data_IF_560121472655
#
_entry.id   IF_560121472655
#
_cell.length_a   1.000
_cell.length_b   1.000
_cell.length_c   1.000
_cell.angle_alpha   90.00
_cell.angle_beta   90.00
_cell.angle_gamma   90.00
#
_symmetry.space_group_name_H-M   'P 1'
#
loop_
_entity.id
_entity.type
_entity.pdbx_description
1 polymer ?
#
# COMPACT_ATOMS: atom_id res chain seq x y z
N UNK A 1 4.51 -5.81 22.37
CA UNK A 1 4.76 -5.65 20.46
C UNK A 1 3.31 -5.06 20.57
N UNK A 2 3.28 -4.33 19.06
CA UNK A 2 1.89 -3.72 19.15
C UNK A 2 0.99 -4.38 18.63
N UNK A 3 -0.32 -3.89 19.03
CA UNK A 3 -1.91 -4.54 18.44
C UNK A 3 -1.83 -3.82 17.27
N UNK A 4 -2.36 -5.19 16.47
CA UNK A 4 -2.87 -4.34 15.36
C UNK A 4 -4.07 -3.63 15.88
N UNK A 5 -4.33 -2.53 14.91
CA UNK A 5 -5.57 -1.16 15.11
C UNK A 5 -5.88 -0.96 13.59
N UNK A 6 -7.23 -1.30 13.78
CA UNK A 6 -8.54 -0.77 12.90
C UNK A 6 -8.45 0.03 12.35
N UNK A 7 -8.84 -0.01 10.85
CA UNK A 7 -9.05 1.20 9.87
C UNK A 7 -10.53 1.24 9.46
N UNK A 8 -10.57 2.65 10.46
CA UNK A 8 -12.55 3.09 10.05
C UNK A 8 -12.40 4.15 8.58
N UNK A 9 -13.37 3.32 7.57
CA UNK A 9 -13.65 4.03 6.78
C UNK A 9 -15.31 4.59 6.82
N UNK A 10 -14.76 6.18 6.70
CA UNK A 10 -16.25 6.77 6.36
C UNK A 10 -16.43 7.25 4.87
N UNK A 11 -17.22 6.49 4.54
CA UNK A 11 -17.65 6.99 3.29
C UNK A 11 -19.54 7.67 3.11
N UNK A 12 -20.40 7.90 4.30
CA UNK A 12 -21.28 8.33 4.32
C UNK A 12 -21.10 10.08 4.27
N UNK A 13 -21.92 10.50 3.42
CA UNK A 13 -21.93 12.17 3.22
C UNK A 13 -22.74 12.59 3.69
N UNK A 14 -22.18 13.85 4.43
CA UNK A 14 -22.57 14.80 5.54
C UNK A 14 -21.99 13.97 7.39
N UNK A 15 -21.20 13.31 7.19
CA UNK A 15 -21.56 12.18 8.46
C UNK A 15 -20.53 13.39 9.51
N UNK A 16 -20.47 13.81 10.76
CA UNK A 16 -19.82 14.44 11.74
C UNK A 16 -18.80 13.59 12.72
N UNK A 17 -17.47 13.64 12.69
CA UNK A 17 -16.68 13.10 13.16
C UNK A 17 -16.64 13.92 14.79
N UNK A 18 -16.31 13.17 15.87
CA UNK A 18 -16.05 14.36 17.17
C UNK A 18 -15.55 13.23 18.61
N UNK A 19 -14.67 14.09 19.21
CA UNK A 19 -14.12 12.95 20.09
C UNK A 19 -15.55 13.16 21.40
N UNK A 20 -15.91 12.03 22.25
CA UNK A 20 -16.52 12.18 23.28
C UNK A 20 -15.50 11.49 24.09
N UNK A 21 -14.75 12.42 24.99
CA UNK A 21 -13.85 11.40 26.43
C UNK A 21 -12.95 10.23 25.81
N UNK A 22 -12.48 9.08 25.76
CA UNK A 22 -11.53 8.40 25.16
C UNK A 22 -12.10 7.49 23.60
N UNK A 23 -13.27 8.27 22.81
CA UNK A 23 -13.83 7.56 21.92
C UNK A 23 -13.84 8.68 20.93
N UNK A 24 -13.96 7.94 19.82
CA UNK A 24 -14.60 8.31 18.41
C UNK A 24 -15.70 8.26 18.46
N UNK A 25 -16.77 9.49 18.25
CA UNK A 25 -18.41 9.37 17.89
C UNK A 25 -18.60 9.67 16.12
N UNK A 26 -19.27 9.01 15.54
CA UNK A 26 -20.10 9.52 13.86
C UNK A 26 -21.15 9.41 14.11
N UNK A 27 -21.32 10.86 14.28
CA UNK A 27 -23.19 10.96 13.89
C UNK A 27 -23.58 11.38 12.24
N UNK A 28 -24.86 10.74 11.71
CA UNK A 28 -24.98 11.26 11.03
C UNK A 28 -26.85 12.05 11.00
N UNK A 29 -27.18 13.34 10.13
CA UNK A 29 -28.23 13.84 10.55
C UNK A 29 -28.48 13.85 12.14
N UNK A 30 -27.44 14.50 12.57
CA UNK A 30 -27.22 14.75 14.03
C UNK A 30 -27.73 13.83 15.15
N UNK A 31 -27.47 12.44 14.20
CA UNK A 31 -27.85 11.24 15.58
C UNK A 31 -27.00 10.47 15.36
N UNK A 32 -26.49 9.79 16.63
CA UNK A 32 -25.09 9.32 16.99
C UNK A 32 -25.30 7.42 16.40
N UNK A 33 -24.27 7.49 15.01
CA UNK A 33 -24.35 5.97 14.58
C UNK A 33 -23.06 5.16 14.79
N UNK A 34 -22.18 5.76 15.53
CA UNK A 34 -21.47 5.10 15.74
C UNK A 34 -20.17 5.30 17.34
N UNK A 35 -19.62 4.64 17.73
CA UNK A 35 -18.84 4.88 19.06
C UNK A 35 -17.97 4.16 19.19
N UNK A 36 -16.48 4.11 18.91
CA UNK A 36 -15.34 3.64 19.14
C UNK A 36 -14.43 4.20 20.07
N UNK A 37 -14.12 2.90 20.42
CA UNK A 37 -12.72 3.65 21.60
C UNK A 37 -11.21 4.29 20.77
N UNK A 38 -10.72 4.73 20.86
CA UNK A 38 -9.39 5.66 20.23
C UNK A 38 -8.27 4.36 19.49
N UNK A 39 -8.17 3.52 21.13
CA UNK A 39 -7.12 3.05 21.13
C UNK A 39 -7.11 1.82 20.13
N UNK A 40 -8.33 1.18 20.18
CA UNK A 40 -8.41 0.75 18.84
C UNK A 40 -8.54 0.41 17.20
N UNK A 41 -8.27 2.11 17.10
CA UNK A 41 -8.11 2.98 15.86
C UNK A 41 -6.76 3.43 15.38
N UNK A 42 -6.33 3.15 14.25
CA UNK A 42 -4.95 3.20 13.52
C UNK A 42 -5.44 4.23 12.48
N UNK A 43 -5.99 4.15 12.02
CA UNK A 43 -6.24 4.95 10.64
C UNK A 43 -7.35 5.53 10.19
N UNK A 44 -7.94 6.42 9.96
CA UNK A 44 -9.23 6.98 9.84
C UNK A 44 -8.90 7.77 8.20
N UNK A 45 -10.04 7.45 7.31
CA UNK A 45 -10.51 7.58 6.13
C UNK A 45 -11.74 8.38 5.90
N UNK A 46 -11.30 9.54 5.80
CA UNK A 46 -13.29 9.84 5.27
C UNK A 46 -12.78 10.27 3.17
N UNK A 47 -14.03 9.72 3.25
CA UNK A 47 -14.12 9.83 1.75
C UNK A 47 -15.39 11.16 1.25
N UNK A 48 -15.42 12.00 0.46
CA UNK A 48 -16.30 12.95 0.35
C UNK A 48 -16.33 13.81 1.52
N UNK A 49 -18.07 14.30 1.49
CA UNK A 49 -18.19 15.49 2.38
C UNK A 49 -18.75 14.71 3.94
N UNK A 50 -17.28 14.84 4.38
CA UNK A 50 -17.26 14.47 6.40
C UNK A 50 -16.42 15.26 6.79
N UNK A 51 -17.07 15.72 8.11
CA UNK A 51 -16.44 16.87 8.45
C UNK A 51 -16.01 16.06 9.94
N UNK A 52 -14.78 16.92 10.11
CA UNK A 52 -14.27 16.53 11.64
C UNK A 52 -14.13 17.77 12.55
N UNK A 53 -14.36 17.87 13.59
CA UNK A 53 -14.33 18.26 14.72
C UNK A 53 -12.81 19.13 15.10
N UNK A 54 -12.22 19.84 15.57
CA UNK A 54 -10.72 20.29 15.73
C UNK A 54 -10.37 19.31 16.75
N UNK A 55 -10.95 19.40 17.87
CA UNK A 55 -11.30 18.49 19.15
C UNK A 55 -10.51 17.29 18.92
N UNK A 56 -11.55 16.17 18.01
CA UNK A 56 -11.17 14.61 17.81
C UNK A 56 -9.51 14.83 16.72
N UNK A 57 -9.53 15.84 15.94
CA UNK A 57 -8.11 16.10 15.37
C UNK A 57 -7.17 16.07 16.41
N UNK A 58 -7.05 16.81 17.46
CA UNK A 58 -5.91 16.80 18.40
C UNK A 58 -6.17 15.74 18.91
N UNK A 59 -7.17 14.92 19.40
CA UNK A 59 -7.11 13.58 19.61
C UNK A 59 -6.62 12.09 19.00
N UNK A 60 -6.76 12.64 17.98
CA UNK A 60 -6.19 11.70 16.77
C UNK A 60 -4.27 12.19 16.77
N UNK A 61 -4.07 12.78 16.91
CA UNK A 61 -2.41 13.47 17.07
C UNK A 61 -1.76 12.95 18.42
N UNK A 62 -2.58 13.02 19.30
CA UNK A 62 -1.90 12.84 20.51
C UNK A 62 -1.88 11.03 20.65
N UNK A 63 -2.89 10.17 20.10
CA UNK A 63 -2.84 9.25 19.86
C UNK A 63 -1.99 8.27 18.87
N UNK A 64 -1.76 9.27 17.84
CA UNK A 64 -1.19 8.56 16.65
C UNK A 64 -1.80 7.87 15.71
N UNK A 65 -3.03 8.28 15.43
CA UNK A 65 -4.49 8.36 14.61
C UNK A 65 -3.91 9.11 13.54
N UNK A 66 -3.92 8.05 12.06
CA UNK A 66 -4.05 8.55 10.89
C UNK A 66 -5.24 9.36 10.53
N UNK A 67 -5.44 10.32 9.89
CA UNK A 67 -6.58 10.54 9.44
C UNK A 67 -5.99 11.34 8.24
N UNK A 68 -7.15 10.77 7.03
CA UNK A 68 -6.45 10.93 5.41
C UNK A 68 -7.81 11.51 5.17
N UNK A 69 -8.17 12.55 4.19
CA UNK A 69 -9.19 12.73 3.72
C UNK A 69 -9.31 12.33 1.95
N UNK A 70 -10.33 11.90 1.47
CA UNK A 70 -9.73 11.73 -0.22
C UNK A 70 -11.60 12.14 -1.02
N UNK A 71 -11.51 12.13 -1.96
CA UNK A 71 -12.75 13.01 -2.90
C UNK A 71 -13.74 11.38 -2.84
N UNK A 72 -14.61 11.53 -2.96
CA UNK A 72 -15.66 9.89 -3.11
C UNK A 72 -14.91 8.80 -4.06
N UNK A 73 -14.50 9.23 -5.17
CA UNK A 73 -13.91 8.59 -6.45
C UNK A 73 -12.66 8.31 -5.82
N UNK A 74 -11.85 8.48 -4.19
CA UNK A 74 -10.83 7.81 -3.81
C UNK A 74 -9.71 8.87 -4.15
N UNK A 75 -9.42 9.77 -4.69
CA UNK A 75 -8.51 10.63 -5.30
C UNK A 75 -8.15 11.32 -3.50
N UNK A 76 -6.78 11.52 -3.23
CA UNK A 76 -6.41 11.99 -2.21
C UNK A 76 -6.84 13.52 -1.70
N UNK A 77 -6.88 13.82 -0.98
CA UNK A 77 -6.98 15.77 -1.13
C UNK A 77 -5.93 15.71 -0.01
N UNK A 78 -5.77 15.56 1.53
CA UNK A 78 -5.20 15.97 2.50
C UNK A 78 -4.94 14.94 3.64
N UNK A 79 -3.97 14.79 4.86
CA UNK A 79 -3.99 14.01 5.61
C UNK A 79 -3.79 15.33 7.02
N UNK A 80 -4.61 14.63 8.37
CA UNK A 80 -4.19 15.48 9.13
C UNK A 80 -2.41 14.85 9.48
N UNK A 81 -1.87 15.38 10.45
CA UNK A 81 -0.97 15.24 10.84
C UNK A 81 -0.31 15.60 12.16
N UNK A 82 -0.77 14.96 13.77
CA UNK A 82 -0.51 15.52 14.60
C UNK A 82 1.18 15.96 15.08
N UNK A 83 1.33 16.24 16.51
CA UNK A 83 2.87 16.51 16.63
C UNK A 83 3.19 15.73 16.14
N UNK A 84 4.53 15.83 15.31
CA UNK A 84 5.52 14.58 15.00
C UNK A 84 6.69 14.60 16.31
N UNK A 85 6.49 13.41 16.79
CA UNK A 85 7.30 13.13 18.32
C UNK A 85 8.40 12.55 17.34
N UNK A 86 9.08 12.09 17.09
CA UNK A 86 10.30 11.73 15.89
C UNK A 86 11.83 12.22 16.49
N UNK A 87 13.10 10.97 16.55
CA UNK A 87 13.87 11.19 16.82
C UNK A 87 14.72 11.85 15.48
N UNK A 88 15.04 12.95 15.59
CA UNK A 88 16.25 14.05 14.79
C UNK A 88 16.80 13.59 14.00
N UNK A 89 18.01 12.47 14.81
CA UNK A 89 19.14 11.64 14.46
C UNK A 89 18.81 10.97 13.16
N UNK A 90 17.76 10.12 13.67
CA UNK A 90 17.50 9.04 12.36
C UNK A 90 16.37 9.91 11.44
N UNK A 91 16.13 11.00 11.23
CA UNK A 91 16.01 11.63 10.14
C UNK A 91 17.37 11.61 9.66
N UNK A 92 17.90 12.59 10.11
CA UNK A 92 19.45 13.10 9.70
C UNK A 92 20.29 11.60 8.99
N UNK A 93 20.30 10.51 9.91
CA UNK A 93 20.51 9.57 9.08
C UNK A 93 19.34 8.98 7.46
N UNK A 94 18.45 9.25 7.95
CA UNK A 94 17.59 8.61 6.34
C UNK A 94 18.34 9.77 4.97
N UNK A 95 18.40 11.03 5.54
CA UNK A 95 18.69 12.24 4.96
C UNK A 95 20.00 11.53 4.14
N UNK A 96 20.82 11.66 5.41
CA UNK A 96 22.21 11.56 4.67
C UNK A 96 22.55 9.87 3.86
N UNK A 97 22.02 8.83 4.00
CA UNK A 97 21.67 7.75 3.33
C UNK A 97 21.14 7.49 2.15
N UNK A 98 19.73 8.45 1.60
CA UNK A 98 19.42 8.93 0.65
C UNK A 98 20.20 9.55 -0.19
N UNK A 99 21.02 10.55 0.08
CA UNK A 99 22.25 11.71 -0.71
C UNK A 99 23.48 10.34 -0.97
N UNK A 100 24.21 9.44 -0.17
CA UNK A 100 25.46 9.28 -0.39
C UNK A 100 25.53 7.52 -0.39
N UNK A 101 24.13 7.04 0.07
CA UNK A 101 24.28 5.58 -0.43
C UNK A 101 22.68 5.29 -0.74
N UNK A 102 22.04 5.17 -1.29
CA UNK A 102 20.44 4.70 -1.62
C UNK A 102 20.53 3.16 -1.67
N UNK A 103 21.22 3.07 -3.07
CA UNK A 103 21.61 1.71 -3.83
C UNK A 103 21.01 0.58 -2.83
N UNK A 104 22.22 0.13 -1.96
CA UNK A 104 21.41 -1.56 -1.16
C UNK A 104 20.16 -1.36 -0.41
N UNK A 105 19.88 -0.11 -0.21
CA UNK A 105 18.34 0.28 0.43
C UNK A 105 17.50 -0.30 -1.26
N UNK A 106 17.56 0.22 -1.52
CA UNK A 106 17.02 0.61 -3.08
C UNK A 106 17.15 -0.87 -4.22
N UNK A 107 18.27 -1.46 -3.86
CA UNK A 107 18.40 -3.01 -4.43
C UNK A 107 17.27 -3.90 -3.96
N UNK A 108 17.80 -3.96 -2.55
CA UNK A 108 16.86 -4.77 -1.39
C UNK A 108 15.06 -4.78 -1.93
N UNK A 109 14.87 -3.64 -1.69
CA UNK A 109 13.33 -3.53 -2.05
C UNK A 109 13.01 -4.07 -3.21
N UNK A 110 13.81 -3.93 -4.31
CA UNK A 110 13.49 -3.87 -5.83
C UNK A 110 13.49 -5.74 -6.08
N UNK A 111 14.76 -6.29 -5.25
CA UNK A 111 14.54 -7.69 -4.72
C UNK A 111 13.12 -8.34 -4.36
N UNK A 112 12.76 -7.64 -3.19
CA UNK A 112 11.44 -8.13 -2.87
C UNK A 112 10.36 -8.01 -3.69
N UNK A 113 10.21 -7.02 -4.89
CA UNK A 113 9.29 -6.59 -5.64
C UNK A 113 9.35 -7.60 -6.59
N UNK A 114 10.45 -8.01 -7.20
CA UNK A 114 10.53 -8.69 -8.55
C UNK A 114 10.75 -10.60 -7.75
N UNK A 115 10.94 -10.71 -6.69
CA UNK A 115 10.72 -11.91 -5.95
C UNK A 115 9.16 -12.25 -5.49
N UNK A 116 8.18 -11.17 -5.04
CA UNK A 116 6.86 -11.33 -4.95
C UNK A 116 5.92 -11.21 -6.25
N UNK A 117 6.62 -10.64 -7.47
CA UNK A 117 5.82 -10.53 -9.21
C UNK A 117 6.02 -12.36 -9.36
N UNK A 118 7.24 -12.75 -9.45
CA UNK A 118 7.74 -14.03 -9.86
C UNK A 118 6.99 -14.80 -8.96
N UNK A 119 6.37 -15.17 -7.97
CA UNK A 119 5.78 -15.84 -6.91
C UNK A 119 4.49 -15.85 -7.66
N UNK A 120 3.84 -14.48 -7.77
CA UNK A 120 2.40 -14.92 -8.51
C UNK A 120 2.15 -15.53 -9.58
N UNK A 121 3.29 -14.90 -10.49
CA UNK A 121 3.59 -15.84 -11.64
C UNK A 121 3.57 -17.50 -11.61
N UNK A 122 4.34 -17.75 -11.08
CA UNK A 122 4.64 -19.47 -10.39
C UNK A 122 3.20 -20.01 -10.06
N UNK A 123 2.35 -18.80 -8.69
CA UNK A 123 1.14 -19.59 -8.02
C UNK A 123 -0.02 -19.79 -9.64
N UNK A 124 -0.01 -19.15 -10.34
CA UNK A 124 -0.75 -18.85 -11.67
C UNK A 124 -0.64 -20.79 -12.10
N UNK A 125 0.61 -20.72 -12.68
CA UNK A 125 1.04 -21.96 -13.58
C UNK A 125 0.98 -23.74 -12.18
N UNK A 126 1.41 -23.45 -11.17
CA UNK A 126 0.84 -24.35 -10.16
C UNK A 126 -0.81 -24.79 -10.38
N UNK A 127 -1.19 -23.56 -9.93
CA UNK A 127 -2.67 -23.50 -9.49
C UNK A 127 -3.78 -24.28 -11.13
N UNK A 128 -3.50 -23.51 -11.94
CA UNK A 128 -4.40 -23.43 -13.73
C UNK A 128 -2.93 -23.96 -14.70
N UNK A 129 -2.32 -24.58 -14.57
CA UNK A 129 -1.38 -25.54 -15.49
C UNK A 129 0.04 -24.42 -16.07
N UNK A 130 0.74 -25.21 -16.90
CA UNK A 130 1.55 -24.69 -17.72
C UNK A 130 0.86 -23.90 -19.02
N UNK A 131 1.64 -22.50 -18.84
CA UNK A 131 1.69 -21.28 -20.03
C UNK A 131 2.38 -20.90 -19.92
N UNK A 132 3.11 -20.78 -21.55
CA UNK A 132 4.58 -20.18 -21.97
C UNK A 132 4.68 -19.19 -22.03
N UNK A 133 3.90 -18.12 -21.67
CA UNK A 133 3.88 -16.63 -21.58
C UNK A 133 4.03 -16.29 -20.48
N UNK A 134 3.73 -16.82 -19.47
CA UNK A 134 3.74 -16.82 -18.04
C UNK A 134 5.06 -17.34 -17.82
N UNK A 135 5.55 -18.55 -18.53
CA UNK A 135 6.31 -19.30 -17.56
C UNK A 135 7.96 -18.13 -18.06
N UNK A 136 7.75 -18.05 -19.50
CA UNK A 136 9.04 -17.22 -19.95
C UNK A 136 8.82 -15.76 -19.24
N UNK A 137 8.16 -14.95 -18.48
CA UNK A 137 8.16 -14.42 -17.37
C UNK A 137 8.75 -14.59 -15.79
N UNK A 138 8.48 -15.39 -15.98
CA UNK A 138 9.27 -16.09 -14.31
C UNK A 138 10.60 -15.92 -15.18
N UNK A 139 10.65 -16.53 -15.97
CA UNK A 139 12.36 -16.57 -16.52
C UNK A 139 13.07 -15.63 -16.36
N UNK A 140 12.68 -14.53 -16.96
CA UNK A 140 12.87 -13.20 -17.16
C UNK A 140 12.78 -12.43 -15.89
N UNK A 141 12.32 -12.54 -14.95
CA UNK A 141 11.81 -12.12 -13.58
C UNK A 141 13.41 -12.83 -13.01
N UNK A 142 13.63 -14.20 -13.28
CA UNK A 142 14.83 -14.61 -12.21
C UNK A 142 16.17 -14.06 -13.21
N UNK A 143 15.98 -13.57 -13.96
CA UNK A 143 16.96 -12.89 -14.92
C UNK A 143 17.50 -11.36 -14.18
N UNK A 144 16.13 -11.00 -13.94
CA UNK A 144 16.51 -9.42 -13.46
C UNK A 144 16.95 -9.65 -12.11
N UNK A 145 16.26 -10.37 -11.10
CA UNK A 145 16.72 -11.03 -9.64
C UNK A 145 18.57 -10.95 -9.93
N UNK A 146 19.13 -11.54 -10.99
CA UNK A 146 20.38 -12.06 -11.09
C UNK A 146 21.33 -10.55 -11.46
N UNK A 147 20.66 -10.18 -12.58
CA UNK A 147 21.42 -8.96 -12.50
C UNK A 147 21.53 -7.55 -11.85
N UNK A 148 20.60 -8.15 -10.68
CA UNK A 148 20.11 -6.76 -9.85
C UNK A 148 22.00 -7.13 -8.45
N UNK A 149 21.86 -8.16 -8.52
CA UNK A 149 23.01 -8.50 -7.74
C UNK A 149 24.56 -7.45 -8.10
N UNK A 150 25.21 -7.09 -6.90
CA UNK A 150 26.23 -6.50 -6.69
C UNK A 150 25.79 -5.12 -7.93
N UNK A 151 24.62 -4.95 -8.13
CA UNK A 151 24.91 -3.47 -8.56
C UNK A 151 24.69 -2.51 -7.51
N UNK A 152 25.62 -1.14 -8.22
CA UNK A 152 26.05 -0.06 -6.75
C UNK A 152 25.55 1.42 -8.08
N UNK A 153 24.36 1.50 -8.98
CA UNK A 153 24.62 2.26 -9.57
C UNK A 153 22.62 2.58 -9.24
N UNK A 154 22.30 3.15 -8.77
CA UNK A 154 20.90 3.40 -8.75
C UNK A 154 20.04 3.83 -9.80
N UNK A 155 20.23 4.41 -11.00
CA UNK A 155 19.42 4.10 -12.05
C UNK A 155 19.38 2.81 -12.83
N UNK A 156 20.79 2.25 -13.14
CA UNK A 156 20.37 0.40 -13.19
C UNK A 156 19.63 -0.14 -12.67
N UNK A 157 19.49 0.09 -11.42
CA UNK A 157 18.47 -0.49 -10.34
C UNK A 157 16.90 0.19 -10.80
N UNK A 158 16.84 0.97 -11.13
CA UNK A 158 15.79 1.82 -11.56
C UNK A 158 15.22 0.60 -12.90
N UNK A 159 16.72 0.89 -13.91
CA UNK A 159 16.30 0.13 -15.52
C UNK A 159 15.80 -1.57 -15.50
N UNK A 160 16.47 -1.83 -14.39
CA UNK A 160 16.09 -3.45 -14.08
C UNK A 160 14.56 -3.82 -12.98
N UNK A 161 14.27 -2.33 -12.56
CA UNK A 161 12.95 -2.49 -12.02
C UNK A 161 11.92 -2.33 -12.96
N UNK A 162 11.88 -1.60 -14.12
CA UNK A 162 11.13 -0.89 -15.15
C UNK A 162 11.09 -2.24 -16.00
N UNK A 163 11.69 -2.82 -16.46
CA UNK A 163 12.04 -3.77 -17.40
C UNK A 163 11.32 -5.16 -16.66
N UNK A 164 11.38 -5.52 -15.30
CA UNK A 164 10.70 -6.47 -14.43
C UNK A 164 9.14 -6.53 -14.07
N UNK A 165 8.69 -5.00 -14.47
CA UNK A 165 7.25 -4.30 -14.29
C UNK A 165 6.81 -4.72 -15.44
N UNK A 166 7.71 -3.70 -16.30
CA UNK A 166 7.02 -4.32 -18.19
C UNK A 166 6.67 -5.87 -18.44
N UNK A 167 8.12 -6.92 -17.98
CA UNK A 167 7.32 -8.41 -18.42
C UNK A 167 6.36 -8.60 -17.52
N UNK A 168 6.10 -8.59 -16.04
CA UNK A 168 5.67 -8.93 -15.37
C UNK A 168 3.80 -8.24 -15.75
N UNK A 169 3.62 -7.21 -15.82
CA UNK A 169 2.23 -6.80 -16.39
C UNK A 169 1.91 -7.13 -17.66
N UNK A 170 2.91 -7.38 -18.18
CA UNK A 170 2.94 -8.13 -19.61
C UNK A 170 1.70 -9.45 -19.90
N UNK A 171 2.18 -9.89 -18.83
CA UNK A 171 1.37 -11.38 -18.25
C UNK A 171 -0.04 -11.03 -17.71
N UNK A 172 -0.04 -10.15 -16.83
CA UNK A 172 -0.55 -9.66 -15.84
C UNK A 172 -2.84 -9.92 -16.41
N UNK A 173 -2.96 -9.82 -17.45
CA UNK A 173 -3.62 -10.14 -17.93
C UNK A 173 -4.37 -11.61 -18.21
N UNK A 174 -3.50 -12.55 -18.09
CA UNK A 174 -3.84 -13.77 -18.03
C UNK A 174 -3.55 -14.47 -16.53
N UNK A 175 -3.53 -13.84 -15.68
CA UNK A 175 -4.20 -14.15 -14.53
C UNK A 175 -6.08 -14.05 -14.16
N UNK A 176 -6.36 -13.44 -14.63
CA UNK A 176 -7.84 -13.12 -14.83
C UNK A 176 -8.51 -14.40 -15.60
N UNK A 177 -9.56 -14.85 -14.67
CA UNK A 177 -10.67 -15.47 -14.93
C UNK A 177 -11.17 -14.97 -16.52
N UNK A 178 -11.19 -15.90 -17.66
CA UNK A 178 -12.28 -15.37 -18.60
C UNK A 178 -13.75 -15.16 -18.07
N UNK A 179 -14.16 -15.62 -17.22
CA UNK A 179 -15.49 -15.49 -17.05
C UNK A 179 -15.67 -14.31 -15.87
N UNK A 180 -14.48 -13.20 -15.78
CA UNK A 180 -14.74 -11.89 -14.86
C UNK A 180 -15.53 -11.23 -15.95
N UNK A 181 -15.20 -11.20 -16.71
CA UNK A 181 -15.54 -9.76 -18.12
C UNK A 181 -14.55 -9.07 -18.01
N UNK A 182 -13.49 -9.06 -17.28
CA UNK A 182 -12.27 -7.94 -17.55
C UNK A 182 -11.27 -8.20 -18.25
N UNK A 183 -10.71 -7.48 -19.08
CA UNK A 183 -9.89 -7.01 -19.74
C UNK A 183 -8.72 -6.55 -18.83
N UNK A 184 -7.29 -6.98 -19.39
CA UNK A 184 -5.94 -5.69 -19.24
C UNK A 184 -5.18 -5.84 -19.83
N UNK A 185 -4.89 -4.60 -20.53
CA UNK A 185 -4.18 -4.50 -21.87
C UNK A 185 -2.91 -3.62 -21.32
N UNK A 186 -2.56 -3.85 -20.46
CA UNK A 186 -1.05 -3.38 -19.84
C UNK A 186 -1.48 -1.91 -18.61
N UNK A 187 -0.72 -1.82 -18.02
CA UNK A 187 -0.79 -0.76 -17.00
C UNK A 187 -1.02 0.66 -17.07
N UNK A 188 -1.97 1.58 -17.26
CA UNK A 188 -2.02 3.09 -16.93
C UNK A 188 -2.36 3.10 -15.57
N UNK A 189 -2.76 4.73 -15.37
CA UNK A 189 -2.61 5.01 -14.09
C UNK A 189 -3.13 6.70 -13.63
N UNK A 190 -2.73 7.61 -14.87
CA UNK A 190 -3.42 8.94 -14.72
C UNK A 190 -4.01 9.45 -16.12
N UNK A 191 -5.54 9.07 -15.81
CA UNK A 191 -6.13 8.25 -14.82
C UNK A 191 -6.31 6.97 -15.23
N UNK A 192 -7.04 5.56 -14.27
CA UNK A 192 -6.99 4.83 -15.04
C UNK A 192 -7.96 4.29 -15.70
N UNK A 193 -7.84 3.58 -17.05
CA UNK A 193 -8.36 3.88 -18.28
C UNK A 193 -9.75 2.24 -18.06
N UNK A 194 -9.33 1.53 -17.11
CA UNK A 194 -9.93 0.45 -17.04
C UNK A 194 -10.57 -0.26 -15.54
N UNK A 195 -11.08 -1.36 -15.27
CA UNK A 195 -11.60 -1.75 -14.00
C UNK A 195 -10.54 -2.12 -12.87
N UNK A 196 -9.72 -3.08 -13.94
CA UNK A 196 -8.43 -3.64 -13.23
C UNK A 196 -7.44 -2.54 -12.76
N UNK A 197 -7.33 -1.49 -13.28
CA UNK A 197 -5.81 -0.40 -13.44
C UNK A 197 -6.86 0.52 -11.98
N UNK A 198 -7.89 0.60 -12.42
CA UNK A 198 -8.69 1.51 -11.13
C UNK A 198 -8.51 1.14 -10.08
N UNK A 199 -9.11 -0.70 -9.55
CA UNK A 199 -8.76 -1.27 -7.99
C UNK A 199 -7.03 -1.25 -7.81
N UNK A 200 -6.43 -1.39 -8.83
CA UNK A 200 -4.62 -1.46 -8.15
C UNK A 200 -4.66 -0.08 -7.85
N UNK A 201 -5.14 0.47 -8.99
CA UNK A 201 -4.35 2.31 -8.38
C UNK A 201 -5.24 2.81 -6.83
N UNK A 202 -6.40 2.49 -6.78
CA UNK A 202 -7.12 2.50 -5.40
C UNK A 202 -6.41 1.70 -4.07
N UNK A 203 -6.20 0.41 -4.90
CA UNK A 203 -5.75 -0.49 -3.57
C UNK A 203 -4.45 0.39 -3.27
N UNK A 204 -3.38 0.68 -4.31
CA UNK A 204 -2.42 0.95 -4.16
C UNK A 204 -2.05 2.35 -3.17
N UNK A 205 -2.69 3.20 -3.23
CA UNK A 205 -3.12 4.66 -2.64
C UNK A 205 -3.32 4.19 -1.27
N UNK A 206 -4.11 3.22 -1.39
CA UNK A 206 -4.79 3.39 0.46
C UNK A 206 -3.26 2.22 0.89
N UNK A 207 -3.00 1.42 0.63
CA UNK A 207 -1.47 1.24 1.19
C UNK A 207 -0.25 1.75 1.61
N UNK A 208 -0.41 2.73 0.55
CA UNK A 208 0.73 3.37 0.54
C UNK A 208 0.17 4.97 1.37
N UNK A 209 -0.61 4.87 2.10
CA UNK A 209 -1.36 5.75 3.28
C UNK A 209 -1.46 5.27 4.26
N UNK A 210 -1.63 3.95 4.36
CA UNK A 210 -0.76 3.17 5.74
C UNK A 210 0.46 2.77 6.16
N UNK A 211 0.99 2.61 4.96
CA UNK A 211 3.08 2.91 4.91
C UNK A 211 3.50 4.30 5.40
N UNK A 212 3.03 5.24 4.66
CA UNK A 212 3.51 6.96 4.89
C UNK A 212 2.93 6.74 6.65
N UNK A 213 1.87 6.55 7.51
CA UNK A 213 1.38 6.58 8.43
C UNK A 213 2.55 5.97 9.38
N UNK A 214 2.85 4.84 9.08
CA UNK A 214 3.40 3.57 9.73
C UNK A 214 5.15 4.00 9.59
N UNK A 215 5.69 5.24 8.71
CA UNK A 215 6.67 5.54 8.84
C UNK A 215 7.04 6.59 9.63
N UNK A 216 5.96 7.32 9.65
CA UNK A 216 5.65 8.27 10.33
C UNK A 216 5.76 8.21 12.22
N UNK A 217 5.05 7.10 12.43
CA UNK A 217 5.01 6.47 13.62
C UNK A 217 5.51 6.20 14.06
N UNK A 218 6.96 5.80 13.07
CA UNK A 218 8.33 4.99 13.83
C UNK A 218 9.81 6.55 13.89
N UNK A 219 9.38 7.39 12.99
CA UNK A 219 10.10 8.81 13.04
C UNK A 219 10.82 8.84 11.81
N UNK A 220 10.38 8.04 11.18
CA UNK A 220 11.07 8.17 9.45
C UNK A 220 10.17 9.58 8.97
N UNK A 221 10.80 10.32 7.80
CA UNK A 221 9.67 10.82 6.86
C UNK A 221 9.65 10.37 5.46
N UNK A 222 8.49 10.10 5.26
CA UNK A 222 7.82 9.41 4.51
C UNK A 222 8.08 10.02 2.80
N UNK A 223 8.47 11.22 2.47
CA UNK A 223 8.83 12.15 1.68
C UNK A 223 10.55 11.51 1.10
N UNK A 224 11.32 11.52 1.58
CA UNK A 224 12.66 11.13 1.27
C UNK A 224 12.86 9.73 1.18
N UNK A 225 12.81 8.91 -0.08
CA UNK A 225 13.07 7.73 -0.46
C UNK A 225 14.36 7.12 -1.13
N UNK A 226 14.57 6.19 -1.12
CA UNK A 226 15.82 5.30 -1.59
C UNK A 226 15.75 5.23 -2.81
N UNK A 227 14.53 4.63 -3.62
CA UNK A 227 14.39 4.47 -5.45
C UNK A 227 13.48 5.21 -6.08
N UNK A 228 12.72 5.78 -5.07
CA UNK A 228 12.30 7.16 -5.91
C UNK A 228 12.73 8.00 -5.72
N UNK A 229 13.28 9.10 -6.70
CA UNK A 229 13.57 10.21 -6.50
C UNK A 229 12.32 11.02 -5.28
N UNK A 230 12.78 12.41 -5.50
CA UNK A 230 12.02 13.35 -4.04
C UNK A 230 11.86 14.22 -5.28
N UNK A 231 10.26 14.13 -5.11
CA UNK A 231 9.55 15.44 -5.62
C UNK A 231 8.02 15.84 -4.85
N UNK A 232 7.80 17.64 -5.36
CA UNK A 232 6.74 18.28 -4.03
C UNK A 232 6.01 17.42 -4.05
N UNK A 233 5.25 17.26 -2.91
CA UNK A 233 3.67 16.28 -2.30
C UNK A 233 3.86 14.96 -2.83
N UNK A 234 4.75 14.10 -3.18
CA UNK A 234 4.80 12.91 -3.05
C UNK A 234 5.48 11.89 -1.52
N UNK A 235 5.51 11.24 -1.24
CA UNK A 235 5.79 10.18 -0.39
C UNK A 235 6.21 9.27 -0.66
N UNK A 236 7.62 9.55 -0.84
CA UNK A 236 8.81 9.02 -2.25
C UNK A 236 9.10 7.61 -0.82
N UNK A 237 9.59 7.98 0.02
CA UNK A 237 9.80 6.50 0.81
C UNK A 237 8.51 5.44 1.07
N UNK A 238 7.80 5.62 1.16
CA UNK A 238 6.38 5.18 1.44
C UNK A 238 5.90 4.65 -0.41
N UNK A 239 6.48 5.03 -1.28
CA UNK A 239 6.02 4.40 -2.45
C UNK A 239 7.32 3.22 -2.64
N UNK A 240 8.66 3.58 -1.96
CA UNK A 240 9.66 2.23 -2.10
C UNK A 240 9.16 1.28 -0.86
N UNK A 241 9.11 1.47 -0.22
CA UNK A 241 8.28 0.67 0.76
C UNK A 241 7.31 -0.58 0.00
N UNK A 242 6.20 0.53 -0.66
CA UNK A 242 5.06 -0.20 -1.43
C UNK A 242 5.17 -1.10 -2.31
N UNK A 243 6.45 -0.98 -2.86
CA UNK A 243 6.99 -1.94 -3.88
C UNK A 243 7.05 -3.81 -3.36
N UNK A 244 7.65 -3.33 -1.95
CA UNK A 244 7.50 -4.98 -1.53
C UNK A 244 6.16 -5.69 -1.66
N UNK A 245 5.17 -4.63 -1.17
CA UNK A 245 3.73 -5.14 -1.32
C UNK A 245 3.09 -4.86 -2.25
N UNK A 246 3.10 -4.80 -3.16
CA UNK A 246 2.61 -4.29 -4.82
C UNK A 246 2.28 -6.08 -5.52
N UNK A 247 2.89 -6.59 -5.46
CA UNK A 247 2.70 -7.93 -5.88
C UNK A 247 1.86 -8.88 -5.44
N UNK A 248 2.39 -8.81 -4.14
CA UNK A 248 2.10 -10.31 -2.86
C UNK A 248 0.84 -9.93 -2.32
N UNK A 249 0.64 -8.50 -1.80
CA UNK A 249 -0.56 -8.01 -1.39
C UNK A 249 -1.46 -7.59 -1.96
N UNK A 250 -1.40 -6.49 -2.59
CA UNK A 250 -2.58 -5.24 -3.19
C UNK A 250 -2.84 -6.17 -4.53
N UNK A 251 -2.10 -6.92 -5.80
CA UNK A 251 -2.29 -7.12 -6.98
C UNK A 251 -2.85 -8.31 -6.60
N UNK A 252 -3.02 -9.80 -5.69
CA UNK A 252 -3.55 -10.60 -5.41
C UNK A 252 -4.90 -10.49 -4.55
N UNK A 253 -5.16 -8.97 -3.91
CA UNK A 253 -6.06 -8.96 -3.08
C UNK A 253 -7.07 -8.36 -4.64
N UNK A 254 -6.86 -7.79 -5.20
CA UNK A 254 -7.58 -7.56 -7.02
C UNK A 254 -7.55 -8.35 -7.59
N UNK A 255 -7.06 -9.65 -8.07
CA UNK A 255 -6.96 -11.05 -8.71
C UNK A 255 -7.84 -11.50 -8.28
N UNK A 256 -8.20 -12.41 -6.47
CA UNK A 256 -8.92 -12.43 -6.17
C UNK A 256 -10.86 -12.10 -5.72
N UNK A 257 -10.59 -10.34 -5.98
CA UNK A 257 -12.22 -10.46 -5.82
C UNK A 257 -12.44 -9.95 -7.43
N UNK A 258 -11.62 -9.60 -8.26
CA UNK A 258 -12.19 -10.53 -9.40
C UNK A 258 -12.60 -11.77 -10.06
N UNK A 259 -11.86 -12.35 -9.85
CA UNK A 259 -11.53 -14.06 -10.20
C UNK A 259 -12.93 -14.80 -9.31
N UNK A 260 -12.84 -14.36 -8.24
CA UNK A 260 -14.16 -14.86 -7.60
C UNK A 260 -15.62 -14.07 -7.61
N UNK A 261 -15.84 -13.38 -8.66
CA UNK A 261 -16.84 -12.28 -9.34
C UNK A 261 -17.28 -11.45 -8.03
N UNK A 262 -16.67 -11.15 -6.79
CA UNK A 262 -16.98 -10.07 -5.90
C UNK A 262 -17.06 -8.81 -6.64
N UNK A 263 -16.28 -8.28 -7.55
CA UNK A 263 -16.22 -7.32 -7.64
C UNK A 263 -16.63 -7.61 -9.56
N UNK A 264 -17.05 -7.02 -10.57
CA UNK A 264 -17.83 -6.65 -11.64
C UNK A 264 -17.51 -6.17 -12.60
N UNK A 265 -17.53 -6.23 -13.94
CA UNK A 265 -17.43 -4.73 -14.66
C UNK A 265 -18.41 -3.66 -14.36
N UNK A 266 -19.59 -4.42 -14.54
CA UNK A 266 -21.18 -2.99 -13.77
C UNK A 266 -21.15 -2.65 -12.48
N UNK A 267 -19.77 -2.86 -11.84
CA UNK A 267 -19.36 -1.74 -10.46
C UNK A 267 -18.12 -0.56 -10.79
N UNK A 268 -18.26 0.03 -11.83
CA UNK A 268 -17.63 0.73 -12.55
C UNK A 268 -18.53 1.97 -12.84
N UNK A 269 -17.82 3.03 -12.89
CA UNK A 269 -18.73 4.29 -13.69
C UNK A 269 -17.24 4.77 -14.62
N UNK A 270 -17.67 4.85 -16.30
CA UNK A 270 -16.61 5.89 -16.88
C UNK A 270 -16.77 7.54 -16.89
N UNK A 271 -15.98 8.05 -16.47
CA UNK A 271 -16.27 9.89 -16.46
C UNK A 271 -16.18 9.87 -17.68
N UNK A 272 -16.67 11.46 -17.74
CA UNK A 272 -16.10 12.07 -19.47
C UNK A 272 -14.85 12.67 -19.68
N UNK A 273 -13.64 11.93 -19.25
CA UNK A 273 -12.42 12.32 -19.05
C UNK A 273 -11.62 11.04 -19.51
N UNK A 274 -12.83 9.71 -19.47
CA UNK A 274 -12.24 8.32 -19.65
C UNK A 274 -11.81 7.48 -18.41
N UNK A 275 -11.30 8.60 -17.48
CA UNK A 275 -11.16 7.86 -16.10
C UNK A 275 -12.56 6.90 -15.73
N UNK A 276 -11.71 5.77 -15.07
CA UNK A 276 -12.59 5.05 -14.54
C UNK A 276 -12.50 4.96 -12.99
N UNK A 277 -13.85 4.74 -12.68
CA UNK A 277 -13.97 4.59 -10.88
C UNK A 277 -14.95 3.51 -10.23
N UNK A 278 -14.32 3.17 -9.44
CA UNK A 278 -15.56 2.11 -8.63
C UNK A 278 -16.33 2.86 -7.39
N UNK A 279 -17.65 2.32 -8.22
CA UNK A 279 -18.89 2.52 -7.58
C UNK A 279 -18.94 2.48 -6.52
N UNK A 280 -19.69 2.80 -5.42
CA UNK A 280 -19.85 3.07 -3.94
C UNK A 280 -19.95 1.84 -3.27
N UNK A 281 -21.12 0.91 -3.55
CA UNK A 281 -21.25 -0.05 -2.45
C UNK A 281 -19.80 -1.33 -3.19
N UNK A 282 -19.07 -1.19 -4.22
CA UNK A 282 -18.01 -1.92 -4.63
C UNK A 282 -16.81 -1.84 -4.08
N UNK A 283 -16.61 -0.23 -3.75
CA UNK A 283 -15.90 0.63 -2.74
C UNK A 283 -16.30 0.05 -1.19
N UNK A 284 -17.13 -0.05 -0.67
CA UNK A 284 -17.53 -0.84 1.01
C UNK A 284 -16.38 -2.20 0.61
N UNK A 285 -17.27 -3.12 -0.46
CA UNK A 285 -16.72 -4.37 -0.59
C UNK A 285 -15.49 -4.56 -0.61
N UNK A 286 -14.80 -3.42 -1.42
CA UNK A 286 -12.96 -3.96 -0.97
C UNK A 286 -12.82 -3.14 -0.10
N UNK A 287 -12.72 -2.87 1.05
CA UNK A 287 -12.86 -1.66 1.98
C UNK A 287 -13.11 -3.24 3.03
N UNK A 288 -13.84 -3.64 3.01
CA UNK A 288 -14.57 -5.04 3.56
C UNK A 288 -13.03 -6.01 3.66
N UNK A 289 -13.09 -6.15 2.33
CA UNK A 289 -12.13 -7.09 1.81
C UNK A 289 -10.28 -7.00 2.44
N UNK A 290 -10.15 -5.54 2.10
CA UNK A 290 -8.58 -5.29 2.40
C UNK A 290 -8.66 -4.87 3.95
N UNK A 291 -9.74 -4.77 4.90
CA UNK A 291 -9.62 -4.88 6.29
C UNK A 291 -9.34 -6.59 6.83
N UNK A 292 -10.08 -7.27 5.94
CA UNK A 292 -10.22 -8.95 6.21
C UNK A 292 -8.70 -9.24 6.17
N UNK A 293 -8.31 -8.95 4.92
CA UNK A 293 -6.92 -9.38 4.37
C UNK A 293 -5.56 -8.42 5.36
N UNK A 294 -5.92 -7.57 6.35
CA UNK A 294 -5.06 -6.83 6.75
C UNK A 294 -5.19 -7.84 8.38
N UNK A 295 -6.23 -8.87 8.58
CA UNK A 295 -5.91 -9.24 9.99
C UNK A 295 -5.92 -10.49 10.21
N UNK A 296 -5.57 -11.07 8.41
CA UNK A 296 -5.09 -12.34 8.59
C UNK A 296 -3.56 -12.64 8.96
N UNK A 297 -2.83 -13.78 9.19
CA UNK A 297 -1.39 -13.62 10.74
C UNK A 297 -0.84 -14.97 8.75
N UNK A 298 0.46 -14.18 9.14
CA UNK A 298 1.87 -14.89 8.41
C UNK A 298 2.59 -14.74 9.07
N UNK A 299 3.90 -15.92 9.06
CA UNK A 299 5.33 -15.93 9.53
C UNK A 299 5.83 -14.67 8.99
N UNK A 300 6.47 -13.94 9.02
CA UNK A 300 7.39 -12.65 9.10
C UNK A 300 8.46 -13.18 8.48
N UNK A 301 9.16 -12.99 7.52
CA UNK A 301 10.08 -14.02 6.76
C UNK A 301 11.32 -13.81 7.37
N UNK A 302 11.62 -12.66 7.76
CA UNK A 302 12.70 -12.50 8.78
C UNK A 302 12.72 -12.31 10.33
N UNK A 303 12.00 -11.85 11.06
CA UNK A 303 11.71 -12.37 12.15
C UNK A 303 11.43 -13.69 12.78
N UNK A 304 11.14 -14.24 11.74
CA UNK A 304 9.83 -15.37 12.24
C UNK A 304 9.06 -15.90 13.41
N UNK A 305 8.76 -14.75 13.59
CA UNK A 305 7.44 -14.64 14.28
C UNK A 305 6.05 -14.33 13.39
N UNK A 306 5.06 -15.11 14.27
CA UNK A 306 3.68 -14.56 13.68
C UNK A 306 2.75 -13.26 13.57
N UNK A 307 2.17 -12.80 12.54
CA UNK A 307 1.94 -11.32 12.44
C UNK A 307 0.81 -11.48 11.60
N UNK A 308 0.36 -10.35 11.72
CA UNK A 308 -0.63 -9.85 11.21
C UNK A 308 -0.52 -8.71 10.01
N UNK A 309 -0.80 -9.14 9.56
CA UNK A 309 -0.84 -8.52 7.85
C UNK A 309 -0.54 -7.24 7.51
N UNK A 310 -1.53 -6.53 8.27
CA UNK A 310 -2.06 -5.33 8.57
C UNK A 310 -0.87 -4.49 9.53
N UNK A 311 0.03 -5.02 10.11
CA UNK A 311 1.16 -4.70 10.60
C UNK A 311 2.79 -4.93 10.17
N UNK A 312 2.80 -5.31 8.96
CA UNK A 312 3.33 -5.37 7.66
C UNK A 312 4.29 -3.84 7.50
N UNK A 313 3.56 -3.12 7.47
CA UNK A 313 3.97 -1.42 7.13
C UNK A 313 4.74 -0.82 8.32
N UNK A 314 4.41 -1.64 9.67
CA UNK A 314 5.17 -0.58 10.56
C UNK A 314 6.32 -1.57 10.92
N UNK A 315 6.38 -2.83 10.52
CA UNK A 315 7.30 -3.73 10.93
C UNK A 315 8.29 -3.33 10.38
N UNK A 316 8.16 -3.48 8.89
CA UNK A 316 9.10 -2.77 7.82
C UNK A 316 9.97 -1.54 8.00
N UNK A 317 9.00 -0.14 8.52
CA UNK A 317 9.51 1.21 8.76
C UNK A 317 10.43 0.90 9.82
N UNK A 318 10.16 0.09 11.21
CA UNK A 318 10.78 -0.46 12.07
C UNK A 318 12.18 -0.94 12.18
N UNK A 319 12.38 -1.95 10.66
CA UNK A 319 13.33 -2.92 10.16
C UNK A 319 14.35 -1.80 9.18
N UNK A 320 13.99 -0.77 8.88
CA UNK A 320 14.27 0.05 8.46
C UNK A 320 15.13 1.30 8.79
N UNK A 321 14.06 1.31 9.97
CA UNK A 321 15.32 2.40 11.09
C UNK A 321 15.98 2.23 11.89
N UNK A 322 15.91 0.65 12.79
CA UNK A 322 17.20 -0.26 12.91
C UNK A 322 18.17 -0.51 11.88
N UNK A 323 18.08 -0.27 10.62
CA UNK A 323 19.52 -0.18 9.56
C UNK A 323 20.04 1.04 9.88
N UNK A 324 19.01 1.94 9.51
CA UNK A 324 19.46 3.35 9.51
C UNK A 324 20.06 4.34 10.51
N UNK A 325 19.89 2.86 12.01
CA UNK A 325 20.60 3.88 13.31
C UNK A 325 22.30 2.48 13.61
N UNK A 326 22.28 1.59 12.24
CA UNK A 326 22.92 0.82 12.30
C UNK A 326 23.09 -0.42 13.67
N UNK A 327 21.62 -0.57 14.17
CA UNK A 327 21.08 -1.78 14.29
C UNK A 327 21.31 -3.57 13.52
N UNK A 328 21.56 -3.09 12.48
CA UNK A 328 21.14 -4.21 11.56
C UNK A 328 22.17 -3.81 10.53
N UNK A 329 22.74 -4.45 10.05
CA UNK A 329 24.03 -3.99 9.02
C UNK A 329 23.47 -3.65 7.00
N UNK A 330 22.26 -4.79 7.07
CA UNK A 330 21.26 -4.72 6.00
C UNK A 330 19.92 -4.43 6.34
N UNK A 331 18.67 -3.68 5.54
CA UNK A 331 17.57 -3.75 5.23
C UNK A 331 17.29 -4.63 5.06
N UNK A 332 16.73 -5.84 5.77
CA UNK A 332 15.79 -6.88 5.40
C UNK A 332 14.48 -6.66 4.41
N UNK A 333 14.35 -6.31 3.23
CA UNK A 333 12.83 -6.07 2.67
C UNK A 333 12.46 -7.49 2.93
N UNK A 334 11.20 -7.30 2.46
CA UNK A 334 9.72 -8.41 3.22
C UNK A 334 10.21 -9.22 1.90
N UNK A 335 10.70 -10.42 1.99
CA UNK A 335 10.70 -11.93 0.96
C UNK A 335 9.86 -12.97 1.36
N UNK A 336 8.64 -12.59 0.81
CA UNK A 336 7.61 -13.69 1.13
C UNK A 336 8.30 -15.51 0.67
N UNK A 337 8.35 -16.36 1.24
CA UNK A 337 8.85 -17.72 1.47
C UNK A 337 8.22 -18.32 0.70
#
# INVERSE_FOLDING_TARGET
MRKLQNTLYITTQGSYLHKERETLVVEQERKKVAQLPVHSIGHIFCFGNVLVSPFLLGFCGENNVNLAFFTENGRFLGRFQGRQSGNVLLRRAQYRVSEQNPVPIARNIIAAKIQASKRVLQRQIRNYGENAAIQSAVDSLNISLRQLKGRTELDVVRGIEGDAAARYFGVFGQLLSEKSGFSFDGRNRRPPRDGVNALLSFVYSLLGKDISGALQGVGLDPQVGFLHADRPGRDSLAQDILEEFRAWWADRLVLSLINRGQIKPQDFVTEASGAVSLKADARKLLFQALQAKKQEKIIHPFLDEEVEIGLLPYIQAMLLARHLRGDLAEYPPFLMR
#
